data_IF_214321272924
#
_entry.id   IF_214321272924
#
_cell.length_a   1.000
_cell.length_b   1.000
_cell.length_c   1.000
_cell.angle_alpha   90.00
_cell.angle_beta   90.00
_cell.angle_gamma   90.00
#
_symmetry.space_group_name_H-M   'P 1'
#
loop_
_entity.id
_entity.type
_entity.pdbx_description
1 polymer ?
#
# COMPACT_ATOMS: atom_id res chain seq x y z
N UNK A 1 8.53 13.06 -3.39
CA UNK A 1 7.19 12.85 -3.39
C UNK A 1 7.01 12.04 -4.37
N UNK A 2 6.15 10.79 -4.16
CA UNK A 2 5.56 10.24 -5.50
C UNK A 2 4.32 10.61 -5.37
N UNK A 3 4.11 10.47 -6.97
CA UNK A 3 2.53 10.49 -7.39
C UNK A 3 2.39 9.82 -8.83
N UNK A 4 0.96 9.15 -8.59
CA UNK A 4 0.94 8.09 -9.72
C UNK A 4 -0.56 7.64 -9.40
N UNK A 5 -1.20 6.25 -10.24
CA UNK A 5 -2.73 6.16 -10.36
C UNK A 5 -2.51 4.85 -9.32
N UNK A 6 -3.38 5.11 -8.61
CA UNK A 6 -4.65 3.51 -8.16
C UNK A 6 -5.70 3.43 -8.44
N UNK A 7 -6.16 2.52 -9.54
CA UNK A 7 -7.00 2.17 -10.36
C UNK A 7 -7.34 3.81 -10.84
N UNK A 8 -8.66 4.56 -11.15
CA UNK A 8 -8.57 5.93 -11.57
C UNK A 8 -8.13 6.90 -10.74
N UNK A 9 -7.92 6.72 -9.22
CA UNK A 9 -7.33 8.11 -8.23
C UNK A 9 -5.99 7.87 -8.47
N UNK A 10 -6.21 9.37 -8.49
CA UNK A 10 -4.43 10.23 -8.51
C UNK A 10 -4.31 10.39 -7.17
N UNK A 11 -2.82 9.71 -6.52
CA UNK A 11 -2.75 9.57 -5.58
C UNK A 11 -1.31 10.33 -5.37
N UNK A 12 -1.12 11.18 -4.58
CA UNK A 12 0.34 11.72 -3.51
C UNK A 12 0.43 11.23 -2.77
N UNK A 13 2.15 10.99 -2.78
CA UNK A 13 2.55 10.72 -1.30
C UNK A 13 4.42 10.85 -0.70
N UNK A 14 4.64 11.35 0.14
CA UNK A 14 6.01 11.91 0.51
C UNK A 14 6.49 10.09 0.91
N UNK A 15 6.08 9.34 1.16
CA UNK A 15 6.25 7.64 1.12
C UNK A 15 6.13 6.70 -0.26
N UNK A 16 6.74 5.79 -0.26
CA UNK A 16 7.04 4.97 -1.29
C UNK A 16 5.94 3.72 -1.71
N UNK A 17 5.37 3.58 -0.07
CA UNK A 17 4.76 2.68 -0.05
C UNK A 17 3.21 3.27 0.89
N UNK A 18 1.91 2.39 0.20
CA UNK A 18 0.91 2.50 1.13
C UNK A 18 0.20 1.71 1.45
N UNK A 19 -0.82 1.93 2.24
CA UNK A 19 -1.80 0.52 3.11
C UNK A 19 -3.26 1.47 2.47
N UNK A 20 -4.17 1.02 1.64
CA UNK A 20 -4.95 1.15 1.53
C UNK A 20 -6.51 0.17 1.53
N UNK A 21 -7.08 0.94 2.30
CA UNK A 21 -8.31 -0.07 2.28
C UNK A 21 -9.42 0.68 1.06
N UNK A 22 -10.24 -0.34 0.02
CA UNK A 22 -11.16 0.44 -0.92
C UNK A 22 -10.83 1.67 -1.35
N UNK A 23 -10.53 2.82 -1.07
CA UNK A 23 -10.26 4.10 -1.64
C UNK A 23 -9.72 4.72 -0.54
N UNK A 24 -9.45 4.62 0.50
CA UNK A 24 -8.87 5.49 1.59
C UNK A 24 -7.35 4.99 1.82
N UNK A 25 -6.85 5.46 2.01
CA UNK A 25 -5.38 5.86 2.74
C UNK A 25 -5.23 5.52 3.74
N UNK A 26 -4.88 4.28 4.23
CA UNK A 26 -5.02 4.02 6.12
C UNK A 26 -3.56 4.79 6.39
N UNK A 27 -2.41 4.22 5.99
CA UNK A 27 -1.24 4.68 6.18
C UNK A 27 -0.25 4.30 4.94
N UNK A 28 1.24 5.43 5.24
CA UNK A 28 2.16 5.21 4.19
C UNK A 28 3.42 5.09 4.96
N UNK A 29 4.32 4.29 4.41
CA UNK A 29 5.64 3.41 4.91
C UNK A 29 6.62 4.12 3.99
N UNK A 30 7.78 3.84 4.18
CA UNK A 30 9.09 4.06 3.94
C UNK A 30 10.02 2.58 3.16
N UNK A 31 8.95 1.29 3.42
CA UNK A 31 9.62 0.75 2.88
C UNK A 31 8.26 -0.93 3.32
N UNK A 32 8.42 -1.87 2.81
CA UNK A 32 7.14 -3.48 2.11
C UNK A 32 7.29 -3.93 3.42
N UNK A 33 8.59 -4.08 4.48
CA UNK A 33 8.42 -4.55 5.56
C UNK A 33 7.59 -3.76 7.17
N UNK A 34 7.40 -2.62 6.78
CA UNK A 34 6.77 -1.88 7.76
C UNK A 34 5.15 -2.33 7.52
N UNK A 35 4.54 -2.16 6.58
CA UNK A 35 3.43 -1.97 5.47
C UNK A 35 3.11 -3.39 5.85
N UNK A 36 3.64 -4.63 6.15
CA UNK A 36 3.85 -5.50 6.27
C UNK A 36 3.49 -5.59 7.33
N UNK A 37 4.12 -5.45 8.71
CA UNK A 37 3.71 -5.53 9.97
C UNK A 37 2.94 -4.73 9.92
N UNK A 38 1.96 -3.89 9.87
CA UNK A 38 0.94 -3.09 9.86
C UNK A 38 -0.19 -4.38 9.52
N UNK A 39 0.09 -4.75 8.25
CA UNK A 39 -1.21 -5.90 7.95
C UNK A 39 -1.22 -6.83 8.77
N UNK A 40 -0.21 -7.22 9.40
CA UNK A 40 -0.28 -8.44 10.29
C UNK A 40 -0.66 -8.14 11.67
N UNK A 41 -1.26 -7.20 11.94
CA UNK A 41 -1.31 -6.32 13.40
C UNK A 41 -2.74 -5.27 13.47
N UNK A 42 -2.76 -4.47 12.43
CA UNK A 42 -3.83 -3.84 12.21
C UNK A 42 -4.92 -3.70 10.66
N UNK A 43 -4.40 -4.80 9.66
CA UNK A 43 -5.02 -4.55 8.58
C UNK A 43 -6.21 -5.21 8.71
N UNK A 44 -7.41 -5.36 8.03
CA UNK A 44 -8.17 -5.49 7.65
C UNK A 44 -7.85 -6.85 6.29
N UNK A 45 -9.16 -7.47 5.78
CA UNK A 45 -9.05 -8.24 4.85
C UNK A 45 -9.16 -7.80 3.65
N UNK A 46 -9.43 -6.51 3.64
CA UNK A 46 -9.79 -5.94 2.55
C UNK A 46 -8.45 -4.30 2.49
N UNK A 47 -7.83 -4.41 3.44
CA UNK A 47 -6.78 -3.45 3.17
C UNK A 47 -5.50 -4.25 2.36
N UNK A 48 -4.98 -3.62 1.01
CA UNK A 48 -4.05 -3.36 -0.13
C UNK A 48 -3.09 -2.49 0.29
N UNK A 49 -1.65 -3.70 0.38
CA UNK A 49 -0.47 -2.50 -0.31
C UNK A 49 -0.14 -2.26 -1.34
N UNK A 50 0.35 -0.78 -1.62
CA UNK A 50 0.88 -0.33 -3.23
C UNK A 50 1.93 0.04 -2.95
N UNK A 51 2.80 -0.12 -3.71
CA UNK A 51 4.54 0.29 -3.61
C UNK A 51 4.32 1.29 -4.97
N UNK A 52 5.11 2.41 -4.75
CA UNK A 52 5.02 2.97 -6.11
C UNK A 52 6.59 2.99 -6.83
N UNK A 53 6.49 2.21 -8.35
CA UNK A 53 7.51 2.09 -9.32
C UNK A 53 8.47 3.02 -9.73
N UNK A 54 8.35 4.36 -9.58
CA UNK A 54 8.77 5.54 -9.87
C UNK A 54 8.23 6.28 -11.10
N UNK A 55 6.80 5.45 -11.55
CA UNK A 55 5.78 6.11 -12.35
C UNK A 55 4.27 5.74 -11.73
N UNK A 56 3.76 4.74 -11.50
CA UNK A 56 2.58 4.48 -10.49
C UNK A 56 2.60 3.40 -9.58
N UNK A 57 1.26 3.54 -9.01
CA UNK A 57 1.10 2.72 -7.67
C UNK A 57 0.58 0.69 -8.41
N UNK A 58 2.10 0.15 -7.84
CA UNK A 58 1.36 -1.48 -8.00
C UNK A 58 1.11 -2.30 -6.69
N UNK A 59 0.13 -2.91 -6.72
CA UNK A 59 -0.42 -3.64 -5.74
C UNK A 59 0.57 -4.82 -5.46
N UNK A 60 1.09 -4.88 -4.15
CA UNK A 60 1.72 -5.60 -3.86
C UNK A 60 1.10 -6.79 -3.52
N UNK A 61 1.27 -8.41 -3.94
CA UNK A 61 1.04 -9.33 -3.62
C UNK A 61 0.91 -9.56 -1.77
N UNK A 62 -0.30 -9.79 -1.44
CA UNK A 62 -0.09 -10.06 0.34
C UNK A 62 0.66 -11.51 0.27
N UNK A 63 1.70 -11.26 1.65
CA UNK A 63 2.35 -12.73 1.71
C UNK A 63 0.96 -13.76 2.19
N UNK A 64 0.73 -14.79 1.73
CA UNK A 64 -0.05 -15.90 1.88
C UNK A 64 0.21 -16.26 3.63
N UNK A 65 -1.11 -15.84 4.27
CA UNK A 65 -0.42 -16.29 5.77
C UNK A 65 -0.72 -18.57 5.46
N UNK A 66 1.24 -19.11 5.45
CA UNK A 66 1.06 -19.76 5.70
C UNK A 66 0.31 -20.63 6.61
N UNK A 67 -0.44 -21.78 5.83
CA UNK A 67 -1.49 -22.63 6.85
C UNK A 67 -0.49 -23.63 7.69
#
# INVERSE_FOLDING_TARGET
>A
MFAGRIGETVVMSNHPILAVDGEQILFAFDNVDEATGFLLREGSDTTTIFRHNGRDWDEVEKPCPQQ
#
